data_IF_536401784237
#
_entry.id   IF_536401784237
#
_cell.length_a   1.000
_cell.length_b   1.000
_cell.length_c   1.000
_cell.angle_alpha   90.00
_cell.angle_beta   90.00
_cell.angle_gamma   90.00
#
_symmetry.space_group_name_H-M   'P 1'
#
loop_
_entity.id
_entity.type
_entity.pdbx_description
1 polymer ?
#
# COMPACT_ATOMS: atom_id res chain seq x y z
N UNK A 1 -8.15 -25.71 15.38
CA UNK A 1 -8.57 -24.14 15.22
C UNK A 1 -7.94 -23.66 13.81
N UNK A 2 -9.09 -23.31 13.25
CA UNK A 2 -8.60 -22.30 11.64
C UNK A 2 -8.10 -21.15 11.92
N UNK A 3 -7.02 -21.03 11.90
CA UNK A 3 -6.49 -19.71 11.73
C UNK A 3 -7.61 -18.42 10.98
N UNK A 4 -7.52 -17.47 11.57
CA UNK A 4 -8.12 -16.69 10.58
C UNK A 4 -7.17 -15.70 9.37
N UNK A 5 -7.90 -16.62 8.22
CA UNK A 5 -7.28 -16.33 7.01
C UNK A 5 -7.50 -14.59 6.85
N UNK A 6 -6.34 -13.73 7.20
CA UNK A 6 -5.78 -12.96 6.79
C UNK A 6 -6.11 -12.17 5.42
N UNK A 7 -7.24 -11.72 4.70
CA UNK A 7 -7.30 -11.53 3.54
C UNK A 7 -6.43 -10.30 3.12
N UNK A 8 -5.29 -10.48 2.17
CA UNK A 8 -4.53 -9.48 1.81
C UNK A 8 -5.12 -8.64 1.37
N UNK A 9 -6.16 -8.89 0.14
CA UNK A 9 -6.61 -8.08 -0.38
C UNK A 9 -7.54 -7.24 0.21
N UNK A 10 -8.23 -7.59 1.14
CA UNK A 10 -9.04 -6.49 1.98
C UNK A 10 -7.93 -5.51 2.78
N UNK A 11 -6.74 -6.69 3.00
CA UNK A 11 -6.14 -5.71 4.00
C UNK A 11 -5.47 -4.32 3.36
N UNK A 12 -5.12 -5.15 1.96
CA UNK A 12 -4.58 -3.86 0.72
C UNK A 12 -5.57 -2.81 0.78
N UNK A 13 -6.63 -2.76 0.62
CA UNK A 13 -7.34 -1.97 0.18
C UNK A 13 -8.13 -1.09 1.04
N UNK A 14 -7.55 -1.78 2.46
CA UNK A 14 -8.72 -1.27 3.71
C UNK A 14 -7.24 0.26 3.88
N UNK A 15 -6.04 -0.41 3.71
CA UNK A 15 -4.58 0.72 4.33
C UNK A 15 -4.99 1.61 3.03
N UNK A 16 -4.60 1.27 1.58
CA UNK A 16 -4.77 2.27 0.52
C UNK A 16 -6.08 3.20 1.08
N UNK A 17 -7.35 2.90 1.27
CA UNK A 17 -8.24 3.68 1.22
C UNK A 17 -8.50 4.73 2.68
N UNK A 18 -7.29 4.23 3.84
CA UNK A 18 -7.15 5.17 4.86
C UNK A 18 -6.01 6.00 4.78
N UNK A 19 -4.95 5.97 3.75
CA UNK A 19 -3.87 6.49 3.03
C UNK A 19 -4.16 7.71 2.62
N UNK A 20 -5.15 7.13 1.69
CA UNK A 20 -5.44 8.47 0.75
C UNK A 20 -6.58 9.58 1.21
N UNK A 21 -7.47 8.55 1.96
CA UNK A 21 -8.36 9.38 2.95
C UNK A 21 -7.30 10.42 4.07
N UNK A 22 -6.26 10.18 4.24
CA UNK A 22 -5.18 10.91 5.94
C UNK A 22 -3.88 11.84 5.47
N UNK A 23 -3.70 11.25 3.82
CA UNK A 23 -2.61 11.65 3.63
C UNK A 23 -3.08 12.43 1.70
N UNK A 24 -4.32 12.30 1.68
CA UNK A 24 -4.39 12.66 0.00
C UNK A 24 -3.75 11.15 -1.29
N UNK A 25 -4.52 11.42 -1.81
CA UNK A 25 -4.26 10.59 -3.01
C UNK A 25 -3.17 10.50 -3.70
N UNK A 26 -2.28 10.04 -4.50
CA UNK A 26 -3.05 8.30 -4.65
C UNK A 26 -1.84 7.17 -4.07
N UNK A 27 -2.14 6.72 -3.53
CA UNK A 27 -1.61 5.69 -2.79
C UNK A 27 -1.92 4.34 -2.97
N UNK A 28 -0.46 3.65 -3.36
CA UNK A 28 -0.71 2.22 -3.43
C UNK A 28 -0.36 1.04 -2.77
N UNK A 29 -0.98 0.19 -2.66
CA UNK A 29 -0.99 -0.48 -1.58
C UNK A 29 -0.57 -2.41 -2.01
N UNK A 30 0.60 -3.11 -1.53
CA UNK A 30 0.63 -4.66 -1.59
C UNK A 30 0.92 -5.03 -0.61
N UNK A 31 0.43 -6.09 -0.42
CA UNK A 31 0.71 -7.24 1.10
C UNK A 31 0.46 -8.37 0.17
N UNK A 32 1.67 -9.21 0.75
CA UNK A 32 2.18 -10.38 0.34
C UNK A 32 3.04 -11.23 1.40
N UNK A 33 3.01 -12.30 1.28
CA UNK A 33 4.74 -13.39 2.09
C UNK A 33 5.84 -13.38 1.26
N UNK A 34 5.34 -12.59 -0.18
CA UNK A 34 6.71 -12.39 -1.03
C UNK A 34 6.23 -11.91 -1.99
N UNK A 35 7.07 -10.80 -2.33
CA UNK A 35 6.89 -10.30 -3.64
C UNK A 35 7.54 -8.88 -4.12
N UNK A 36 8.37 -8.72 -5.27
CA UNK A 36 9.51 -7.99 -5.46
C UNK A 36 8.79 -6.57 -5.83
N UNK A 37 9.61 -5.14 -5.99
CA UNK A 37 8.71 -3.95 -5.98
C UNK A 37 10.11 -3.09 -7.27
N UNK A 38 10.05 -2.06 -7.92
CA UNK A 38 10.69 -1.08 -8.53
C UNK A 38 9.65 -0.39 -8.57
N UNK A 39 9.64 0.71 -8.41
CA UNK A 39 8.69 1.99 -8.24
C UNK A 39 9.35 3.30 -8.02
N UNK A 40 8.93 4.57 -8.56
CA UNK A 40 9.19 5.80 -8.49
C UNK A 40 8.07 6.26 -7.34
N UNK A 41 8.30 6.92 -6.34
CA UNK A 41 7.22 7.44 -5.60
C UNK A 41 8.01 9.11 -5.00
N UNK A 42 6.65 9.78 -4.84
CA UNK A 42 7.01 11.04 -4.20
C UNK A 42 7.95 10.86 -2.95
N UNK A 43 8.56 11.76 -2.33
CA UNK A 43 9.06 11.47 -1.28
C UNK A 43 8.69 11.95 0.00
N UNK A 44 8.94 11.01 1.05
CA UNK A 44 8.02 11.09 1.81
C UNK A 44 6.76 9.97 1.94
N UNK A 45 6.63 9.64 0.93
CA UNK A 45 5.61 8.89 0.35
C UNK A 45 6.01 7.41 0.19
N UNK A 46 6.73 6.70 1.52
CA UNK A 46 7.11 5.52 0.88
C UNK A 46 7.05 4.71 2.55
N UNK A 47 6.50 4.13 2.39
CA UNK A 47 6.77 2.94 3.40
C UNK A 47 6.93 1.39 3.44
N UNK A 48 7.64 0.85 4.04
CA UNK A 48 7.89 -1.31 3.63
C UNK A 48 8.07 -1.18 4.78
N UNK A 49 7.26 -2.41 5.67
CA UNK A 49 7.62 -2.78 6.94
C UNK A 49 6.75 -4.55 6.79
N UNK A 50 6.79 -5.29 7.92
CA UNK A 50 6.32 -6.74 7.91
C UNK A 50 5.65 -6.85 9.27
N UNK A 51 4.48 -7.35 9.21
CA UNK A 51 3.56 -7.77 10.36
C UNK A 51 4.26 -10.11 10.23
N UNK A 52 4.56 -10.44 11.39
CA UNK A 52 4.58 -11.85 11.29
C UNK A 52 5.55 -12.23 9.88
N UNK A 53 4.41 -12.83 8.88
CA UNK A 53 5.06 -13.21 7.59
C UNK A 53 4.68 -12.65 6.16
N UNK A 54 3.64 -11.40 6.71
CA UNK A 54 3.24 -10.49 5.69
C UNK A 54 4.17 -9.29 5.55
N UNK A 55 4.25 -8.64 4.50
CA UNK A 55 5.05 -7.81 3.79
C UNK A 55 3.95 -7.07 3.94
N UNK A 56 4.16 -5.98 4.13
CA UNK A 56 3.26 -4.35 2.97
C UNK A 56 4.40 -3.67 3.07
N UNK A 57 3.90 -2.73 1.45
CA UNK A 57 4.84 -2.16 0.87
C UNK A 57 3.28 -0.97 0.78
N UNK A 58 3.53 0.43 0.91
CA UNK A 58 2.63 1.28 0.72
C UNK A 58 3.96 2.60 0.19
N UNK A 59 3.14 3.03 -1.17
CA UNK A 59 4.20 4.32 -1.73
C UNK A 59 2.42 5.04 -2.30
N UNK A 60 3.18 6.58 -2.34
CA UNK A 60 2.40 7.47 -2.70
C UNK A 60 2.85 8.04 -4.25
N UNK A 61 2.08 7.66 -5.18
CA UNK A 61 2.27 8.30 -6.14
C UNK A 61 2.48 9.88 -6.95
N UNK A 62 2.79 10.99 -7.58
CA UNK A 62 2.25 11.86 -7.91
C UNK A 62 1.58 11.45 -9.16
N UNK A 63 0.38 13.07 -8.87
CA UNK A 63 -0.73 12.41 -10.03
C UNK A 63 -0.82 14.16 -10.32
N UNK A 64 0.52 13.99 -11.71
CA UNK A 64 0.15 15.48 -11.90
C UNK A 64 -1.47 15.23 -13.06
N UNK A 65 -2.46 16.73 -11.97
CA UNK A 65 -3.75 16.63 -12.72
C UNK A 65 -3.16 17.43 -14.74
N UNK A 66 -3.30 16.12 -15.24
CA UNK A 66 -3.58 16.23 -16.53
C UNK A 66 -4.36 17.83 -17.10
N UNK A 67 -3.47 18.79 -17.02
CA UNK A 67 -4.62 20.43 -17.41
C UNK A 67 -5.26 20.04 -18.39
N UNK A 68 -6.97 20.21 -18.50
CA UNK A 68 -8.02 20.42 -19.18
C UNK A 68 -8.76 21.18 -19.42
#
# INVERSE_FOLDING_TARGET
MAALKLDSKRLALSLKKEFDSTYGSAWHCIVGTSFGSYVIHSLGGFLYFSIDKMYVLLFKTVVDPLEQ
#
